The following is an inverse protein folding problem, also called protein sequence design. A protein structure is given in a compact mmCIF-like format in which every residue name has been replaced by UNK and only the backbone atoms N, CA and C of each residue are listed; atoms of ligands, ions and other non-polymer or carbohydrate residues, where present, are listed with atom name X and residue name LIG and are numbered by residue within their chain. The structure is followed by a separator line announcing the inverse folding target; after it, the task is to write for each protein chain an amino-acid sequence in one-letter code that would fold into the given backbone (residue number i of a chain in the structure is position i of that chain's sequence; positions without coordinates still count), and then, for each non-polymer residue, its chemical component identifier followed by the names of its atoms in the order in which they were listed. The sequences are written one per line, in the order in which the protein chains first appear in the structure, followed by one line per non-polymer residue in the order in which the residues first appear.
data_IF_232613297911
#
_entry.id   IF_232613297911
#
_cell.length_a   1.000
_cell.length_b   1.000
_cell.length_c   1.000
_cell.angle_alpha   90.00
_cell.angle_beta   90.00
_cell.angle_gamma   90.00
#
_symmetry.space_group_name_H-M   'P 1'
#
loop_
_entity.id
_entity.type
_entity.pdbx_description
1 polymer ?
#
# COMPACT_ATOMS: atom_id res chain seq x y z
N UNK A 1 -11.06 12.93 9.82
CA UNK A 1 -9.44 12.47 9.54
C UNK A 1 -8.67 13.46 8.97
N UNK A 2 -7.74 13.86 9.33
CA UNK A 2 -7.25 15.03 9.27
C UNK A 2 -6.15 15.47 7.93
N UNK A 3 -6.17 14.24 6.58
CA UNK A 3 -5.32 13.88 5.98
C UNK A 3 -6.13 14.63 4.64
N UNK A 4 -7.02 14.78 4.30
CA UNK A 4 -8.12 15.35 3.37
C UNK A 4 -7.76 16.47 2.43
N UNK A 5 -6.51 17.17 3.04
CA UNK A 5 -6.06 18.45 2.73
C UNK A 5 -4.76 18.07 2.64
N UNK A 6 -4.42 16.71 2.66
CA UNK A 6 -2.50 16.88 2.43
C UNK A 6 -2.12 16.36 0.23
N UNK A 7 -1.37 17.23 0.36
CA UNK A 7 -1.04 16.93 -0.62
C UNK A 7 0.81 16.14 -0.76
N UNK A 8 1.30 14.85 -1.37
CA UNK A 8 1.78 13.84 -1.05
C UNK A 8 2.07 12.95 -1.98
N UNK A 9 3.91 13.00 -2.30
CA UNK A 9 4.16 12.06 -3.19
C UNK A 9 3.76 10.23 -2.83
N UNK A 10 3.62 9.78 -1.65
CA UNK A 10 3.33 8.83 -1.28
C UNK A 10 2.85 8.55 -0.01
N UNK A 11 1.28 7.21 -1.03
CA UNK A 11 0.11 6.94 -0.25
C UNK A 11 0.12 5.18 -0.08
N UNK A 12 -0.39 5.08 1.00
CA UNK A 12 -0.83 3.90 1.19
C UNK A 12 -2.02 3.26 1.29
N UNK A 13 -2.27 1.80 1.02
CA UNK A 13 -3.92 1.42 1.16
C UNK A 13 -4.07 -0.17 1.51
N UNK A 14 -4.67 -0.51 2.26
CA UNK A 14 -5.22 -1.82 2.47
C UNK A 14 -6.45 -2.04 1.27
N UNK A 15 -6.07 -3.10 0.33
CA UNK A 15 -7.30 -3.99 -0.10
C UNK A 15 -7.29 -5.35 0.41
N UNK A 16 -8.53 -6.21 -0.47
CA UNK A 16 -8.41 -7.37 -0.04
C UNK A 16 -8.86 -8.12 -1.23
N UNK A 17 -7.91 -8.60 -1.69
CA UNK A 17 -7.58 -9.75 -2.41
C UNK A 17 -8.88 -10.43 -3.19
N UNK A 18 -9.61 -10.88 -4.09
CA UNK A 18 -10.94 -11.74 -4.27
C UNK A 18 -12.35 -10.90 -3.52
N UNK A 19 -12.03 -9.73 -3.47
CA UNK A 19 -13.42 -8.99 -2.55
C UNK A 19 -13.65 -8.20 -3.47
N UNK A 20 -12.49 -7.11 -2.84
CA UNK A 20 -12.38 -5.29 -2.78
C UNK A 20 -11.77 -4.73 -3.93
N UNK A 21 -10.57 -5.85 -3.76
CA UNK A 21 -9.57 -5.49 -5.03
C UNK A 21 -9.91 -5.95 -6.20
N UNK A 22 -10.09 -4.94 -7.50
CA UNK A 22 -9.85 -5.55 -8.99
C UNK A 22 -9.05 -6.49 -9.45
N UNK A 23 -9.49 -7.30 -9.81
CA UNK A 23 -8.95 -8.69 -9.47
C UNK A 23 -7.63 -8.42 -11.09
N UNK A 24 -7.67 -7.79 -11.70
CA UNK A 24 -7.03 -7.03 -12.93
C UNK A 24 -6.08 -5.59 -12.87
N UNK A 25 -5.77 -5.72 -11.03
CA UNK A 25 -5.21 -4.62 -10.55
C UNK A 25 -3.81 -3.76 -11.34
N UNK A 26 -2.93 -5.00 -11.07
CA UNK A 26 -1.63 -4.75 -11.96
C UNK A 26 -1.55 -4.25 -13.13
N UNK A 27 -2.77 -4.73 -14.05
CA UNK A 27 -2.65 -4.45 -15.50
C UNK A 27 -3.71 -2.84 -15.83
N UNK A 28 -4.55 -2.47 -14.76
CA UNK A 28 -4.89 -1.00 -14.56
C UNK A 28 -3.73 -0.05 -14.34
N UNK A 29 -2.64 -0.97 -13.32
CA UNK A 29 -1.67 -0.13 -13.13
C UNK A 29 -0.65 0.23 -14.24
N UNK A 30 -0.57 -0.80 -14.98
CA UNK A 30 0.46 -0.62 -16.27
C UNK A 30 -0.28 0.42 -17.26
N UNK A 31 -1.66 0.90 -17.40
CA UNK A 31 -2.04 0.91 -17.96
C UNK A 31 -2.51 2.77 -17.77
N UNK A 32 -2.11 3.36 -16.75
CA UNK A 32 -1.96 4.35 -16.77
C UNK A 32 -0.88 4.98 -17.47
N UNK A 33 -1.41 6.68 -17.90
CA UNK A 33 -0.45 7.46 -18.96
C UNK A 33 0.63 7.83 -17.90
N UNK A 34 1.34 7.70 -17.28
CA UNK A 34 1.98 7.90 -15.80
C UNK A 34 2.51 6.76 -14.96
N UNK A 35 3.87 6.56 -14.67
CA UNK A 35 4.19 5.52 -14.02
C UNK A 35 4.20 6.28 -11.94
N UNK A 36 3.61 4.41 -11.75
CA UNK A 36 3.00 5.22 -10.22
C UNK A 36 4.17 3.65 -9.90
N UNK A 37 5.14 4.34 -8.81
CA UNK A 37 5.92 3.14 -8.55
C UNK A 37 5.01 2.47 -6.66
N UNK A 38 5.07 0.87 -7.24
CA UNK A 38 4.34 0.10 -5.91
C UNK A 38 5.05 -0.92 -5.11
N UNK A 39 4.91 -0.64 -3.61
CA UNK A 39 5.27 -1.81 -2.95
C UNK A 39 4.62 -2.29 -2.76
N UNK A 40 4.13 -4.24 -2.47
CA UNK A 40 3.20 -4.40 -1.64
C UNK A 40 3.29 -5.75 -1.03
N UNK A 41 2.71 -6.07 0.26
CA UNK A 41 2.65 -7.50 0.43
C UNK A 41 1.37 -7.91 0.80
N UNK A 42 1.09 -9.53 0.92
CA UNK A 42 -0.48 -9.99 1.64
C UNK A 42 -0.13 -10.55 2.64
N UNK A 43 -1.25 -9.49 3.36
CA UNK A 43 -1.08 -9.87 5.27
C UNK A 43 -2.21 -11.19 5.04
N UNK A 44 -1.57 -13.03 5.70
CA UNK A 44 -2.87 -13.66 5.58
C UNK A 44 -2.70 -14.19 6.89
N UNK A 45 -2.08 -14.04 8.24
CA UNK A 45 -1.67 -14.44 9.26
C UNK A 45 -2.15 -13.16 10.57
N UNK A 46 -2.21 -11.85 10.45
CA UNK A 46 -2.77 -10.98 11.28
C UNK A 46 -3.12 -11.40 12.27
N UNK A 47 -3.43 -11.21 13.67
CA UNK A 47 -4.27 -11.80 14.26
C UNK A 47 -4.77 -10.32 14.78
N UNK A 48 -6.53 -10.17 15.34
CA UNK A 48 -6.99 -8.98 15.95
C UNK A 48 -6.67 -8.89 17.79
N UNK A 49 -7.11 -7.85 18.17
CA UNK A 49 -7.23 -7.73 20.00
C UNK A 49 -7.45 -9.31 20.66
N UNK A 50 -8.39 -9.93 19.72
CA UNK A 50 -8.64 -11.29 20.42
C UNK A 50 -8.21 -12.46 20.47
N UNK A 51 -7.15 -12.22 19.45
CA UNK A 51 -6.15 -13.40 18.94
C UNK A 51 -6.78 -14.38 18.22
N UNK A 52 -8.14 -13.81 17.32
CA UNK A 52 -8.64 -13.94 15.83
C UNK A 52 -7.77 -13.67 14.74
N UNK A 53 -7.66 -14.90 13.54
CA UNK A 53 -7.07 -14.35 12.55
C UNK A 53 -7.88 -13.15 11.96
N UNK A 54 -7.33 -11.89 11.68
CA UNK A 54 -8.03 -11.11 10.42
C UNK A 54 -7.96 -11.54 9.50
N UNK A 55 -8.85 -11.05 8.81
CA UNK A 55 -9.08 -11.11 7.11
C UNK A 55 -7.90 -10.56 6.38
N UNK A 56 -7.55 -11.62 5.21
CA UNK A 56 -7.08 -11.87 4.38
C UNK A 56 -6.79 -10.57 4.08
N UNK A 57 -5.46 -9.51 3.50
CA UNK A 57 -5.65 -7.70 3.13
C UNK A 57 -3.88 -7.84 2.76
N UNK A 58 -4.25 -7.01 1.60
CA UNK A 58 -2.74 -6.60 1.08
C UNK A 58 -2.54 -4.84 1.63
N UNK A 59 -1.19 -5.07 2.48
CA UNK A 59 -0.78 -3.59 1.82
C UNK A 59 0.44 -2.93 0.99
N UNK A 60 -0.10 -1.68 0.57
CA UNK A 60 0.65 -1.20 -0.49
C UNK A 60 1.12 0.03 -0.48
N UNK A 61 2.25 0.53 -0.45
CA UNK A 61 2.47 1.41 -0.55
C UNK A 61 2.37 2.74 -2.25
N UNK A 62 2.43 3.30 -2.67
CA UNK A 62 2.50 4.07 -3.77
C UNK A 62 2.81 5.18 -3.56
N UNK A 63 3.77 5.50 -4.50
CA UNK A 63 4.59 6.58 -4.84
C UNK A 63 4.69 6.97 -6.13
N UNK A 64 4.37 8.21 -6.15
CA UNK A 64 3.77 9.37 -7.53
C UNK A 64 5.01 9.66 -7.78
N UNK A 65 5.49 10.12 -8.60
CA UNK A 65 6.22 10.82 -9.44
C UNK A 65 6.35 12.64 -8.73
N UNK A 66 5.19 13.25 -8.60
CA UNK A 66 4.89 14.41 -8.29
C UNK A 66 4.35 14.52 -7.23
N UNK A 67 3.56 15.39 -6.20
CA UNK A 67 2.46 15.23 -5.02
C UNK A 67 1.54 15.64 -5.47
N UNK A 68 0.80 14.84 -5.03
CA UNK A 68 -0.92 14.25 -5.63
C UNK A 68 -1.74 14.99 -4.42
N UNK A 69 -2.98 15.24 -4.64
CA UNK A 69 -3.57 16.06 -3.83
C UNK A 69 -4.63 15.10 -3.15
N UNK A 70 -5.36 14.56 -1.90
CA UNK A 70 -6.00 13.64 -1.62
C UNK A 70 -6.99 13.03 -2.80
N UNK A 71 -7.61 14.24 -3.34
CA UNK A 71 -8.05 13.95 -3.88
C UNK A 71 -8.50 12.97 -5.70
N UNK A 72 -7.05 13.95 -6.16
CA UNK A 72 -6.64 13.19 -6.64
C UNK A 72 -5.97 11.73 -6.90
N UNK A 73 -5.03 11.65 -5.77
CA UNK A 73 -4.47 10.34 -4.97
C UNK A 73 -5.67 8.95 -4.80
N UNK A 74 -6.69 9.30 -4.35
CA UNK A 74 -7.88 8.52 -3.79
C UNK A 74 -8.85 8.32 -5.46
N UNK A 75 -9.30 9.39 -6.51
CA UNK A 75 -9.39 8.98 -7.56
C UNK A 75 -8.81 7.79 -8.50
N UNK A 76 -7.56 8.21 -8.90
CA UNK A 76 -6.30 7.31 -9.13
C UNK A 76 -6.43 5.71 -8.58
N UNK A 77 -6.31 5.93 -7.25
CA UNK A 77 -6.33 4.43 -6.81
C UNK A 77 -7.18 3.81 -6.27
N UNK A 78 -8.53 4.59 -6.41
CA UNK A 78 -9.76 3.74 -6.61
C UNK A 78 -9.87 2.92 -8.38
N UNK A 79 -9.50 3.62 -9.44
CA UNK A 79 -8.98 3.12 -10.51
C UNK A 79 -8.35 2.09 -10.61
N UNK A 80 -7.29 1.86 -9.54
CA UNK A 80 -6.22 0.19 -9.39
C UNK A 80 -6.72 -0.20 -8.89
N UNK A 81 -7.58 0.04 -7.71
CA UNK A 81 -7.26 -1.08 -6.51
C UNK A 81 -9.04 -1.27 -6.11
N UNK A 82 -10.03 0.09 -6.92
CA UNK A 82 -11.09 0.11 -6.12
C UNK A 82 -11.34 -0.03 -4.45
N UNK A 83 -10.58 1.24 -3.91
CA UNK A 83 -10.39 1.66 -2.68
C UNK A 83 -10.42 2.71 -2.58
N UNK A 84 -11.61 3.13 -1.08
CA UNK A 84 -11.93 4.79 -1.36
C UNK A 84 -10.94 5.32 -0.25
N UNK A 85 -10.23 4.65 0.83
CA UNK A 85 -9.72 4.95 2.11
C UNK A 85 -8.42 4.63 1.56
N UNK A 86 -7.53 6.16 1.84
CA UNK A 86 -6.53 6.07 1.34
C UNK A 86 -5.37 6.87 2.70
N UNK A 87 -4.48 6.40 3.23
CA UNK A 87 -3.41 7.46 3.78
C UNK A 87 -2.12 7.92 2.99
N UNK A 88 -1.88 8.92 3.60
CA UNK A 88 -0.28 9.77 3.14
C UNK A 88 0.72 9.17 4.26
N UNK A 89 1.78 8.79 3.51
CA UNK A 89 3.06 8.26 3.98
C UNK A 89 3.93 9.39 4.36
N UNK A 90 3.98 9.19 5.39
CA UNK A 90 5.17 9.76 6.41
C UNK A 90 6.44 9.63 6.32
N UNK A 91 6.65 8.56 6.49
CA UNK A 91 7.92 8.06 6.44
C UNK A 91 8.00 6.44 5.86
N UNK A 92 8.29 6.21 4.14
CA UNK A 92 7.76 4.76 3.50
C UNK A 92 8.97 3.97 4.08
N UNK A 93 10.17 4.31 4.78
CA UNK A 93 11.00 2.92 4.99
C UNK A 93 10.24 2.84 6.83
N UNK A 94 9.32 3.59 7.43
CA UNK A 94 9.12 2.85 8.85
C UNK A 94 7.55 2.14 8.26
N UNK A 95 7.18 2.44 6.91
CA UNK A 95 5.63 2.12 6.34
C UNK A 95 6.21 0.60 5.90
N UNK A 96 7.58 0.53 5.22
CA UNK A 96 7.95 -0.35 4.25
C UNK A 96 8.53 -1.69 5.42
N UNK A 97 8.88 -1.03 6.45
CA UNK A 97 9.39 -1.98 7.18
C UNK A 97 8.25 -2.95 8.48
N UNK A 98 7.14 -2.01 8.55
CA UNK A 98 5.70 -2.73 8.52
C UNK A 98 4.92 -3.69 8.03
N UNK A 99 6.00 -4.29 6.52
CA UNK A 99 5.36 -4.83 5.76
C UNK A 99 5.49 -6.20 6.17
N UNK A 100 6.86 -6.15 6.98
CA UNK A 100 7.61 -7.77 7.40
C UNK A 100 7.08 -7.55 8.65
N UNK A 101 6.33 -6.63 9.48
CA UNK A 101 6.57 -6.48 10.91
C UNK A 101 7.32 -6.22 11.95
N UNK A 102 9.14 -6.06 10.99
CA UNK A 102 9.78 -6.02 11.56
C UNK A 102 10.23 -4.93 13.02
N UNK A 103 9.26 -3.93 12.84
CA UNK A 103 9.69 -3.09 14.09
C UNK A 103 8.41 -3.37 15.30
N UNK A 104 7.46 -4.87 15.34
CA UNK A 104 6.75 -4.78 15.53
C UNK A 104 6.87 -6.37 16.40
N UNK A 105 7.36 -6.36 17.11
CA UNK A 105 8.11 -7.80 17.77
C UNK A 105 6.83 -9.03 17.94
N UNK A 106 5.70 -8.43 18.78
CA UNK A 106 4.57 -8.33 18.96
C UNK A 106 3.69 -9.43 18.16
N UNK A 107 4.24 -9.16 16.68
CA UNK A 107 2.74 -9.40 15.40
C UNK A 107 3.76 -10.72 14.88
N UNK A 108 2.85 -11.29 13.84
CA UNK A 108 3.57 -12.18 12.98
C UNK A 108 4.68 -11.30 12.33
N UNK A 109 5.75 -12.47 11.50
CA UNK A 109 6.92 -11.59 11.01
C UNK A 109 6.40 -12.38 9.91
N UNK A 110 6.26 -11.84 8.58
CA UNK A 110 6.30 -11.85 7.70
C UNK A 110 7.68 -11.54 6.55
N UNK A 111 8.47 -12.54 5.77
CA UNK A 111 9.03 -12.74 5.29
C UNK A 111 9.76 -11.50 3.93
N UNK A 112 10.69 -10.85 4.00
CA UNK A 112 10.88 -9.90 3.13
C UNK A 112 10.74 -9.88 1.25
N UNK A 113 10.99 -11.71 0.98
CA UNK A 113 11.07 -12.07 -0.02
C UNK A 113 9.55 -12.16 -0.40
N UNK A 114 8.48 -12.43 0.68
CA UNK A 114 7.02 -11.82 -0.20
C UNK A 114 6.56 -10.39 -0.62
N UNK A 115 7.88 -9.52 -0.37
CA UNK A 115 7.44 -8.07 -1.05
C UNK A 115 7.27 -8.17 -2.29
N UNK A 116 6.19 -7.46 -3.10
CA UNK A 116 6.36 -7.46 -4.68
C UNK A 116 6.69 -5.87 -4.62
N UNK A 117 7.59 -5.54 -5.38
CA UNK A 117 8.09 -4.20 -6.23
C UNK A 117 7.64 -4.03 -7.83
N UNK A 118 7.27 -3.23 -8.36
CA UNK A 118 6.25 -3.09 -8.98
C UNK A 118 6.74 -1.99 -9.75
N UNK A 119 7.10 -1.67 -11.26
CA UNK A 119 7.17 -0.34 -11.70
C UNK A 119 8.74 0.38 -11.11
N UNK A 120 9.31 -0.34 -11.15
CA UNK A 120 10.98 -0.51 -10.36
C UNK A 120 10.56 0.55 -9.44
N UNK A 121 9.69 -0.03 -8.43
CA UNK A 121 9.95 0.50 -6.51
C UNK A 121 11.66 -0.08 -6.16
N UNK A 122 12.06 1.18 -5.63
CA UNK A 122 13.47 0.95 -4.86
C UNK A 122 13.40 1.07 -3.58
N UNK A 123 13.10 0.75 -2.46
CA UNK A 123 13.56 0.90 -0.71
C UNK A 123 14.34 2.06 -0.72
N UNK A 124 15.65 1.43 -1.39
CA UNK A 124 16.77 2.39 -1.13
C UNK A 124 16.77 3.98 -1.95
N UNK A 125 15.92 4.28 -2.88
CA UNK A 125 15.47 5.36 -3.33
C UNK A 125 15.17 6.89 -2.68
N UNK A 126 14.56 6.20 -1.51
CA UNK A 126 14.17 6.89 -0.46
C UNK A 126 14.60 6.57 1.06
N UNK A 127 14.67 8.21 1.69
CA UNK A 127 15.62 8.55 2.70
C UNK A 127 14.92 8.33 3.73
#
# INVERSE_FOLDING_TARGET
MSWQTSKQKEWCVISYPGESEHLDWKERLSKLPFIVKVATIIHDKDLDKNGNLKKLHRHSILCFEKDVDYTTAKTIIKQIFNIELIQPVYSIKKYYQYFTHSNQPNKFQYNSSKIEHLNGFNITEYR
#
